data_IF_630179521988
#
_entry.id   IF_630179521988
#
_cell.length_a   1.000
_cell.length_b   1.000
_cell.length_c   1.000
_cell.angle_alpha   90.00
_cell.angle_beta   90.00
_cell.angle_gamma   90.00
#
_symmetry.space_group_name_H-M   'P 1'
#
loop_
_entity.id
_entity.type
_entity.pdbx_description
1 polymer ?
#
# COMPACT_ATOMS: atom_id res chain seq x y z
N UNK A 1 -36.45 -48.62 31.92
CA UNK A 1 -36.17 -47.46 30.72
C UNK A 1 -35.50 -46.94 31.09
N UNK A 2 -33.96 -46.57 30.35
CA UNK A 2 -33.25 -45.90 30.48
C UNK A 2 -33.41 -44.73 29.28
N UNK A 3 -32.92 -43.29 29.59
CA UNK A 3 -32.66 -42.24 29.03
C UNK A 3 -31.45 -42.11 28.96
N UNK A 4 -30.99 -42.25 27.72
CA UNK A 4 -29.56 -41.92 27.11
C UNK A 4 -30.09 -40.59 26.68
N UNK A 5 -29.08 -39.52 27.50
CA UNK A 5 -28.81 -38.31 26.73
C UNK A 5 -27.63 -37.98 26.26
N UNK A 6 -27.98 -37.34 24.91
CA UNK A 6 -26.86 -36.99 23.92
C UNK A 6 -26.60 -35.71 24.50
N UNK A 7 -25.15 -35.57 24.71
CA UNK A 7 -24.69 -34.51 25.21
C UNK A 7 -23.84 -34.05 23.61
N UNK A 8 -24.89 -32.73 22.96
CA UNK A 8 -23.97 -31.97 21.81
C UNK A 8 -22.69 -31.32 22.16
N UNK A 9 -21.86 -31.46 21.41
CA UNK A 9 -20.98 -30.75 21.73
C UNK A 9 -20.84 -29.94 20.35
N UNK A 10 -21.32 -28.54 20.74
CA UNK A 10 -21.33 -27.29 20.09
C UNK A 10 -19.58 -27.57 19.61
N UNK A 11 -19.05 -27.74 18.16
CA UNK A 11 -17.92 -27.08 18.21
C UNK A 11 -17.47 -25.28 17.62
N UNK A 12 -17.09 -24.65 18.42
CA UNK A 12 -16.92 -23.51 18.42
C UNK A 12 -15.40 -23.34 17.23
N UNK A 13 -15.65 -23.48 16.26
CA UNK A 13 -15.09 -22.97 15.01
C UNK A 13 -13.89 -21.45 15.44
N UNK A 14 -12.55 -21.46 15.69
CA UNK A 14 -11.68 -20.51 16.19
C UNK A 14 -11.19 -20.17 14.73
N UNK A 15 -11.91 -18.81 14.29
CA UNK A 15 -11.80 -18.28 13.28
C UNK A 15 -9.66 -18.23 13.43
N UNK A 16 -8.99 -18.47 12.46
CA UNK A 16 -7.85 -17.70 12.68
C UNK A 16 -7.89 -16.42 12.27
N UNK A 17 -7.80 -15.41 13.31
CA UNK A 17 -7.30 -13.87 12.48
C UNK A 17 -5.96 -13.82 12.60
N UNK A 18 -5.63 -13.78 10.83
CA UNK A 18 -4.35 -13.58 10.74
C UNK A 18 -4.13 -12.52 11.37
N UNK A 19 -3.04 -12.47 12.29
CA UNK A 19 -2.30 -10.97 12.60
C UNK A 19 -1.36 -9.88 11.49
N UNK A 20 -2.00 -8.78 11.05
CA UNK A 20 -1.12 -7.60 10.67
C UNK A 20 0.34 -7.47 10.73
N UNK A 21 0.99 -7.65 9.86
CA UNK A 21 2.10 -7.05 9.53
C UNK A 21 2.35 -5.80 9.97
N UNK A 22 3.15 -5.38 10.31
CA UNK A 22 3.38 -3.48 10.69
C UNK A 22 4.41 -3.43 10.47
N UNK A 23 4.77 -2.44 9.53
CA UNK A 23 6.53 -1.67 9.35
C UNK A 23 5.96 -0.04 9.60
N UNK A 24 7.37 0.27 10.63
CA UNK A 24 7.23 1.40 10.97
C UNK A 24 8.69 2.13 10.84
N UNK A 25 9.81 1.65 10.16
CA UNK A 25 10.78 2.30 9.75
C UNK A 25 11.90 2.17 11.01
N UNK A 26 11.38 2.26 11.96
CA UNK A 26 12.48 3.19 13.46
C UNK A 26 13.50 2.42 13.85
N UNK A 27 13.71 0.86 13.32
CA UNK A 27 14.91 -0.06 14.14
C UNK A 27 16.08 0.31 13.01
N UNK A 28 15.19 0.93 11.64
CA UNK A 28 16.05 0.71 10.05
C UNK A 28 17.14 1.96 10.56
N UNK A 29 18.17 2.06 9.93
CA UNK A 29 19.54 2.45 9.64
C UNK A 29 18.54 3.68 8.91
N UNK A 30 18.85 4.78 9.43
CA UNK A 30 19.04 6.31 8.64
C UNK A 30 19.81 6.36 7.49
N UNK A 31 19.32 6.90 6.34
CA UNK A 31 20.51 7.31 5.42
C UNK A 31 20.35 5.56 4.39
N UNK A 32 19.69 4.71 4.95
CA UNK A 32 20.06 3.52 4.28
C UNK A 32 18.36 3.16 3.74
N UNK A 33 18.63 2.60 2.40
CA UNK A 33 17.33 1.29 2.24
C UNK A 33 16.77 0.28 3.63
N UNK A 34 15.77 0.37 3.79
CA UNK A 34 15.01 -0.58 5.14
C UNK A 34 15.35 -1.99 4.52
N UNK A 35 15.93 -2.83 5.33
CA UNK A 35 16.07 -4.67 5.16
C UNK A 35 14.87 -5.21 5.03
N UNK A 36 14.67 -5.90 4.13
CA UNK A 36 13.26 -6.75 3.68
C UNK A 36 12.76 -6.27 3.09
N UNK A 37 13.28 -4.93 2.00
CA UNK A 37 12.67 -3.69 0.97
C UNK A 37 13.97 -4.00 -0.19
N UNK A 38 13.01 -3.98 -1.87
CA UNK A 38 13.23 -4.00 -2.74
C UNK A 38 13.12 -2.44 -3.48
N UNK A 39 13.80 -2.15 -4.30
CA UNK A 39 13.75 -0.63 -4.92
C UNK A 39 13.50 -1.65 -6.26
N UNK A 40 12.44 -1.03 -7.25
CA UNK A 40 12.26 -1.19 -8.00
C UNK A 40 11.76 -0.16 -9.07
N UNK A 41 11.09 -0.29 -10.06
CA UNK A 41 10.18 0.98 -10.83
C UNK A 41 9.98 0.16 -12.09
N UNK A 42 8.69 1.09 -12.69
CA UNK A 42 8.33 1.35 -13.82
C UNK A 42 8.40 2.22 -14.80
N UNK A 43 9.13 1.78 -16.20
CA UNK A 43 9.77 2.98 -17.07
C UNK A 43 11.19 3.54 -16.32
N UNK A 44 11.25 4.52 -16.82
CA UNK A 44 12.78 5.28 -16.23
C UNK A 44 12.74 6.48 -15.34
N UNK A 45 13.91 6.47 -15.16
CA UNK A 45 14.92 7.19 -14.01
C UNK A 45 15.38 6.23 -12.90
N UNK A 46 15.40 6.68 -11.72
CA UNK A 46 16.53 6.34 -10.57
C UNK A 46 15.02 7.16 -9.56
N UNK A 47 14.75 6.38 -9.02
CA UNK A 47 14.29 5.67 -7.59
C UNK A 47 15.37 6.72 -6.53
N UNK A 48 14.93 6.94 -5.87
CA UNK A 48 15.98 7.07 -4.21
C UNK A 48 15.03 6.92 -3.09
N UNK A 49 15.28 6.09 -2.47
CA UNK A 49 14.44 5.47 -1.13
C UNK A 49 15.61 5.24 -0.10
N UNK A 50 15.01 6.08 1.30
CA UNK A 50 16.07 6.08 2.11
C UNK A 50 15.32 6.13 3.45
N UNK A 51 15.47 5.60 4.75
CA UNK A 51 15.26 6.08 5.77
C UNK A 51 15.53 7.27 6.67
N UNK A 52 14.77 7.63 6.80
CA UNK A 52 15.09 9.27 7.40
C UNK A 52 14.53 10.18 8.70
N UNK A 53 15.01 10.57 9.56
CA UNK A 53 14.40 11.38 10.69
C UNK A 53 13.56 12.34 10.40
N UNK A 54 12.09 11.91 10.90
CA UNK A 54 11.06 13.32 10.69
C UNK A 54 10.34 13.00 11.80
N UNK A 55 10.62 13.93 12.91
CA UNK A 55 9.87 13.86 13.74
C UNK A 55 8.28 14.40 14.12
N UNK A 56 8.04 14.60 13.07
CA UNK A 56 6.32 14.48 13.01
C UNK A 56 6.12 13.12 12.58
N UNK A 57 6.52 12.06 11.85
CA UNK A 57 6.41 10.56 11.81
C UNK A 57 5.03 10.37 12.57
N UNK A 58 4.31 9.37 12.59
CA UNK A 58 3.60 8.66 12.94
C UNK A 58 3.71 7.49 14.02
N UNK A 59 4.97 7.18 13.75
CA UNK A 59 5.45 6.23 14.17
C UNK A 59 7.29 7.13 14.60
N UNK A 60 8.04 6.92 15.32
CA UNK A 60 9.17 7.54 16.10
C UNK A 60 10.37 6.96 16.41
N UNK A 61 11.23 7.12 15.69
CA UNK A 61 11.62 8.13 15.26
C UNK A 61 12.12 8.22 13.51
N UNK A 62 11.45 7.75 12.82
CA UNK A 62 11.98 7.50 11.54
C UNK A 62 10.76 7.67 10.57
N UNK A 63 11.18 7.41 9.32
CA UNK A 63 9.92 7.57 8.29
C UNK A 63 10.46 7.18 6.95
N UNK A 64 10.28 6.28 6.24
CA UNK A 64 11.28 5.99 4.33
C UNK A 64 10.32 7.24 3.42
N UNK A 65 11.34 7.84 3.06
CA UNK A 65 11.55 8.98 1.60
C UNK A 65 11.73 8.24 0.35
N UNK A 66 10.91 8.75 -0.26
CA UNK A 66 11.16 8.84 -1.69
C UNK A 66 11.77 10.14 -2.18
N UNK A 67 13.01 10.44 -2.77
CA UNK A 67 13.42 11.43 -3.50
C UNK A 67 13.79 11.73 -4.73
N UNK A 68 13.97 10.78 -5.37
CA UNK A 68 14.47 10.68 -6.44
C UNK A 68 12.96 11.07 -8.04
N UNK A 69 13.73 10.81 -8.43
CA UNK A 69 12.84 11.05 -10.17
C UNK A 69 13.07 9.97 -10.88
N UNK A 70 11.40 9.39 -11.00
CA UNK A 70 11.64 7.92 -12.05
C UNK A 70 10.17 8.23 -12.70
N UNK A 71 9.73 7.54 -13.63
CA UNK A 71 8.34 7.41 -13.77
C UNK A 71 7.21 6.90 -12.98
N UNK A 72 7.75 5.84 -12.54
CA UNK A 72 6.69 5.04 -11.41
C UNK A 72 8.00 3.89 -10.50
N UNK A 73 8.49 4.71 -9.44
CA UNK A 73 9.04 4.31 -7.96
C UNK A 73 7.89 3.27 -7.38
N UNK A 74 8.73 2.33 -6.96
CA UNK A 74 8.28 1.39 -6.28
C UNK A 74 8.82 1.02 -5.08
N UNK A 75 8.75 0.81 -3.72
CA UNK A 75 9.55 -0.06 -2.83
C UNK A 75 8.73 -0.85 -2.20
N UNK A 76 9.19 -2.87 -2.42
CA UNK A 76 8.71 -3.86 -2.47
C UNK A 76 8.87 -4.23 -1.62
N UNK A 77 8.05 -4.90 -0.15
CA UNK A 77 8.47 -5.62 0.98
C UNK A 77 8.31 -7.06 0.10
N UNK A 78 9.62 -7.57 1.01
CA UNK A 78 10.54 -8.83 -0.04
C UNK A 78 9.46 -10.10 1.35
N UNK A 79 9.12 -11.32 1.11
CA UNK A 79 8.77 -12.39 1.68
C UNK A 79 7.22 -12.06 1.65
N UNK A 80 6.59 -11.45 0.95
CA UNK A 80 4.86 -11.35 0.73
C UNK A 80 4.85 -11.67 -0.39
N UNK A 81 3.15 -12.12 -0.10
CA UNK A 81 2.58 -13.64 -0.88
C UNK A 81 1.47 -12.99 -0.49
N UNK A 82 0.10 -12.51 -1.16
CA UNK A 82 -1.05 -11.57 -1.28
C UNK A 82 -1.62 -12.34 -2.06
N UNK A 83 -2.78 -12.95 -1.81
CA UNK A 83 -4.10 -13.43 -3.28
C UNK A 83 -5.17 -12.37 -2.81
N UNK A 84 -5.52 -12.17 -1.78
CA UNK A 84 -6.98 -11.53 -0.96
C UNK A 84 -6.35 -10.93 0.40
N UNK A 85 -6.82 -9.87 0.95
CA UNK A 85 -6.06 -9.56 1.77
C UNK A 85 -6.33 -7.15 2.27
N UNK A 86 -5.20 -6.95 3.02
CA UNK A 86 -5.36 -5.31 2.86
C UNK A 86 -3.79 -5.08 2.66
N UNK A 87 -3.95 -3.93 2.45
CA UNK A 87 -2.08 -2.77 2.03
C UNK A 87 -2.78 -1.60 2.91
N UNK A 88 -2.06 -0.91 3.61
CA UNK A 88 -2.30 0.15 4.04
C UNK A 88 -1.11 0.62 4.60
N UNK A 89 -1.18 2.31 4.10
CA UNK A 89 0.35 3.15 4.93
C UNK A 89 -0.50 4.39 4.96
N UNK A 90 0.55 4.95 5.73
CA UNK A 90 0.40 6.55 6.28
C UNK A 90 1.63 7.35 5.44
N UNK A 91 1.29 8.51 4.43
CA UNK A 91 2.17 8.54 3.78
C UNK A 91 2.25 10.09 3.99
N UNK A 92 2.91 11.31 3.73
CA UNK A 92 3.03 12.51 3.40
C UNK A 92 3.55 13.15 2.37
N UNK A 93 3.03 13.33 1.12
CA UNK A 93 3.74 14.24 0.30
C UNK A 93 4.41 15.93 0.99
N UNK A 94 5.53 15.61 0.36
CA UNK A 94 6.22 16.79 1.05
C UNK A 94 6.18 18.43 -0.29
N UNK A 95 6.65 17.98 -1.37
CA UNK A 95 6.88 18.62 -2.90
C UNK A 95 7.14 17.94 -4.34
N UNK A 96 7.12 17.95 -5.04
CA UNK A 96 7.28 17.73 -6.59
C UNK A 96 6.22 18.58 -7.42
N UNK A 97 6.90 19.03 -8.75
CA UNK A 97 6.41 20.10 -9.66
C UNK A 97 5.64 19.30 -10.60
N UNK A 98 5.95 17.88 -11.10
CA UNK A 98 4.91 17.13 -11.79
C UNK A 98 4.19 16.27 -11.03
N UNK A 99 4.15 15.75 -10.03
CA UNK A 99 3.40 15.01 -9.44
C UNK A 99 3.65 15.51 -7.63
N UNK A 100 2.67 15.26 -6.80
CA UNK A 100 2.60 14.80 -5.13
C UNK A 100 2.23 13.99 -4.88
N UNK A 101 2.03 12.81 -4.99
CA UNK A 101 1.81 11.41 -4.62
C UNK A 101 2.04 10.03 -4.07
N UNK A 102 1.79 9.58 -3.17
CA UNK A 102 1.62 8.54 -2.26
C UNK A 102 0.83 7.18 -2.31
N UNK A 103 0.87 6.57 -2.69
CA UNK A 103 0.91 4.81 -2.95
C UNK A 103 1.31 4.01 -1.99
N UNK A 104 -0.32 2.56 -2.23
CA UNK A 104 0.32 0.99 -2.40
C UNK A 104 0.12 0.64 -3.24
N UNK A 105 1.12 -0.47 -3.27
CA UNK A 105 0.30 -1.73 -4.61
C UNK A 105 0.67 -2.53 -3.58
N UNK A 106 -0.55 -4.03 -4.41
CA UNK A 106 -0.58 -4.93 -4.30
C UNK A 106 -0.43 -6.34 -5.51
N UNK A 107 -0.87 -7.21 -5.43
CA UNK A 107 -0.24 -8.42 -6.48
C UNK A 107 0.51 -8.18 -7.38
N UNK A 108 1.36 -7.39 -6.86
CA UNK A 108 2.52 -6.97 -7.54
C UNK A 108 3.62 -8.62 -8.19
N UNK A 109 3.19 -8.74 -9.60
CA UNK A 109 4.28 -9.82 -9.70
C UNK A 109 5.34 -9.30 -10.27
N UNK A 110 5.18 -8.71 -11.16
CA UNK A 110 6.84 -7.91 -11.68
C UNK A 110 6.38 -6.35 -11.39
N UNK A 111 7.57 -5.48 -12.22
CA UNK A 111 7.42 -4.27 -12.25
C UNK A 111 6.60 -4.11 -12.91
N UNK A 112 5.84 -4.08 -13.87
CA UNK A 112 5.34 -3.98 -15.26
C UNK A 112 3.95 -4.87 -15.16
N UNK A 113 3.43 -5.41 -13.84
CA UNK A 113 2.14 -5.88 -14.19
C UNK A 113 1.97 -6.27 -12.33
N UNK A 114 1.06 -4.99 -11.94
CA UNK A 114 0.48 -4.76 -10.76
C UNK A 114 -0.90 -4.32 -10.76
N UNK A 115 -1.13 -4.03 -8.96
CA UNK A 115 -2.20 -3.11 -9.09
C UNK A 115 -1.55 -1.88 -8.42
N UNK A 116 -2.41 -0.41 -8.21
CA UNK A 116 -1.98 0.68 -7.50
C UNK A 116 -3.10 1.66 -7.53
N UNK A 117 -3.40 1.67 -5.98
CA UNK A 117 -3.97 2.90 -5.44
C UNK A 117 -3.23 4.04 -4.99
N UNK A 118 -3.49 5.24 -5.40
CA UNK A 118 -2.25 6.31 -4.65
C UNK A 118 -3.89 7.63 -4.70
N UNK A 119 -2.87 8.34 -3.89
CA UNK A 119 -3.66 9.90 -3.38
C UNK A 119 -2.49 11.01 -3.73
N UNK A 120 -2.96 11.99 -4.18
CA UNK A 120 -2.02 12.90 -4.74
C UNK A 120 -2.57 14.04 -4.93
N UNK A 121 -1.49 15.06 -3.96
CA UNK A 121 -1.77 16.31 -3.66
C UNK A 121 -2.08 17.49 -4.03
N UNK A 122 -0.87 17.31 -5.64
CA UNK A 122 -1.22 18.20 -6.98
C UNK A 122 -2.62 18.13 -7.57
N UNK A 123 -3.09 16.73 -8.12
CA UNK A 123 -3.92 16.89 -9.07
C UNK A 123 -5.56 16.94 -7.85
N UNK A 124 -5.26 16.54 -6.07
CA UNK A 124 -6.54 16.69 -5.42
C UNK A 124 -7.50 15.43 -5.50
N UNK A 125 -7.10 14.57 -5.69
CA UNK A 125 -7.73 13.10 -5.62
C UNK A 125 -7.35 11.82 -5.48
N UNK A 126 -7.96 10.56 -5.52
CA UNK A 126 -7.43 9.48 -5.48
C UNK A 126 -8.34 8.52 -6.59
N UNK A 127 -6.92 7.39 -6.82
CA UNK A 127 -7.25 7.07 -7.65
C UNK A 127 -6.61 5.45 -7.86
N UNK A 128 -7.28 4.66 -8.57
CA UNK A 128 -6.81 3.19 -8.74
C UNK A 128 -6.80 2.84 -9.85
N UNK A 129 -5.81 1.83 -10.55
CA UNK A 129 -5.26 1.62 -11.63
C UNK A 129 -4.55 0.36 -11.46
N UNK A 130 -4.55 -0.10 -13.15
CA UNK A 130 -3.78 -1.53 -13.21
C UNK A 130 -2.85 -1.38 -13.77
N UNK A 131 -1.43 -2.11 -13.67
CA UNK A 131 -0.40 -2.02 -14.97
C UNK A 131 -0.60 -3.14 -15.80
N UNK A 132 -0.58 -3.50 -16.45
CA UNK A 132 -0.23 -4.04 -17.45
C UNK A 132 0.55 -4.37 -18.65
N UNK A 133 1.52 -5.17 -18.28
CA UNK A 133 3.15 -4.98 -19.25
C UNK A 133 3.32 -3.62 -18.95
N UNK A 134 3.62 -2.67 -18.40
CA UNK A 134 4.10 -1.72 -18.30
C UNK A 134 3.15 -0.47 -18.41
N UNK A 135 1.76 -0.51 -19.05
CA UNK A 135 1.01 0.61 -19.38
C UNK A 135 0.08 0.36 -18.56
N UNK A 136 -0.35 1.44 -17.77
CA UNK A 136 -1.07 2.12 -16.54
C UNK A 136 -2.91 2.27 -17.37
N UNK A 137 -3.44 1.85 -16.84
CA UNK A 137 -4.95 1.64 -16.80
C UNK A 137 -5.45 2.46 -15.79
N UNK A 138 -6.33 3.34 -15.70
CA UNK A 138 -6.71 4.12 -14.37
C UNK A 138 -8.80 3.31 -14.33
N UNK A 139 -9.37 2.71 -13.94
CA UNK A 139 -10.77 2.16 -13.74
C UNK A 139 -11.49 2.27 -13.36
N UNK A 140 -10.84 3.15 -11.44
CA UNK A 140 -12.04 4.48 -10.80
C UNK A 140 -10.83 5.12 -9.94
N UNK A 141 -11.54 6.45 -9.33
CA UNK A 141 -11.58 7.55 -8.75
C UNK A 141 -12.55 8.09 -8.30
N UNK A 142 -11.56 8.96 -7.54
CA UNK A 142 -12.82 10.26 -6.93
C UNK A 142 -11.57 11.64 -6.89
N UNK A 143 -12.06 12.48 -6.82
CA UNK A 143 -11.33 13.94 -6.78
C UNK A 143 -12.03 14.19 -5.30
N UNK A 144 -11.17 14.56 -4.18
CA UNK A 144 -10.90 15.27 -3.19
C UNK A 144 -9.68 15.80 -2.98
N UNK A 145 -9.82 16.96 -2.09
CA UNK A 145 -8.41 17.61 -1.26
C UNK A 145 -7.73 16.76 -1.11
N UNK A 146 -6.39 16.66 -1.19
CA UNK A 146 -5.26 16.35 -0.33
C UNK A 146 -4.29 16.71 -0.27
N UNK A 147 -4.38 16.93 1.23
CA UNK A 147 -3.33 18.34 1.79
C UNK A 147 -1.92 17.84 1.70
N UNK A 148 -1.10 18.75 0.76
CA UNK A 148 0.56 18.81 1.07
C UNK A 148 1.10 19.24 2.28
N UNK A 149 2.02 17.84 2.50
CA UNK A 149 2.90 18.44 4.26
C UNK A 149 1.95 17.79 5.49
N UNK A 150 1.20 17.19 4.64
CA UNK A 150 0.29 16.49 5.98
C UNK A 150 0.36 14.78 5.76
N UNK A 151 0.15 14.14 6.88
CA UNK A 151 0.01 12.89 6.86
C UNK A 151 -1.41 12.20 6.64
N UNK A 152 -1.43 11.06 5.71
CA UNK A 152 -2.22 10.72 5.10
C UNK A 152 -2.72 9.46 5.16
N UNK A 153 -3.65 8.73 5.71
CA UNK A 153 -3.52 7.29 5.18
C UNK A 153 -4.50 6.53 4.57
N UNK A 154 -3.33 5.81 3.62
CA UNK A 154 -4.53 5.32 2.26
C UNK A 154 -4.18 3.37 2.49
N UNK A 155 -5.59 2.80 2.35
CA UNK A 155 -5.80 1.73 2.31
C UNK A 155 -6.39 1.09 1.46
N UNK A 156 -6.31 -0.20 0.60
CA UNK A 156 -6.89 -0.91 -0.31
C UNK A 156 -7.19 -2.34 0.84
N UNK A 157 -8.31 -2.81 0.77
CA UNK A 157 -9.15 -3.95 0.79
C UNK A 157 -9.17 -4.86 -0.31
N UNK A 158 -8.46 -6.03 -0.65
CA UNK A 158 -8.81 -6.59 -2.22
C UNK A 158 -9.42 -7.98 -1.64
N UNK A 159 -10.34 -8.87 -2.42
CA UNK A 159 -10.74 -9.90 -2.48
C UNK A 159 -11.14 -10.11 -3.61
N UNK A 160 -10.91 -11.42 -4.51
CA UNK A 160 -11.20 -12.15 -5.67
C UNK A 160 -10.93 -10.50 -6.47
N UNK A 161 -11.80 -10.44 -7.23
CA UNK A 161 -12.09 -9.06 -8.24
C UNK A 161 -12.33 -8.07 -7.69
N UNK A 162 -12.78 -7.87 -6.29
CA UNK A 162 -12.89 -6.63 -5.64
C UNK A 162 -12.37 -5.85 -4.85
N UNK A 163 -12.54 -4.53 -4.99
CA UNK A 163 -11.61 -3.56 -4.13
C UNK A 163 -12.33 -2.49 -3.24
N UNK A 164 -11.67 -1.85 -2.01
CA UNK A 164 -12.63 -1.20 -1.44
C UNK A 164 -11.13 -0.12 -0.63
N UNK A 165 -11.38 1.02 -1.45
CA UNK A 165 -10.48 1.93 -1.15
C UNK A 165 -10.76 2.60 -0.02
N UNK A 166 -10.25 2.88 0.87
CA UNK A 166 -10.14 4.42 2.34
C UNK A 166 -9.41 5.16 2.03
N UNK A 167 -9.59 6.28 2.14
CA UNK A 167 -8.42 7.62 2.54
C UNK A 167 -9.02 8.35 3.84
N UNK A 168 -8.23 8.01 4.83
CA UNK A 168 -7.91 8.61 6.67
C UNK A 168 -8.84 8.03 7.26
N UNK A 169 -9.33 6.74 7.17
CA UNK A 169 -10.18 5.74 7.84
C UNK A 169 -11.75 5.72 7.02
N UNK A 170 -11.83 6.75 6.21
CA UNK A 170 -13.48 7.15 5.11
C UNK A 170 -13.25 5.80 3.92
N UNK A 171 -13.98 5.02 3.20
CA UNK A 171 -14.27 4.51 2.85
C UNK A 171 -14.98 5.64 1.54
N UNK A 172 -14.19 5.46 0.22
CA UNK A 172 -14.19 6.19 -0.80
C UNK A 172 -14.83 6.14 -1.64
N UNK A 173 -14.49 4.16 -2.12
CA UNK A 173 -15.19 3.85 -2.96
C UNK A 173 -14.78 1.96 -3.09
N UNK A 174 -15.53 1.71 -3.65
CA UNK A 174 -15.48 -0.22 -4.03
C UNK A 174 -15.32 0.10 -5.49
N UNK A 175 -14.44 -0.66 -6.16
CA UNK A 175 -13.84 -1.17 -7.48
C UNK A 175 -13.78 -2.48 -7.65
N UNK A 176 -14.21 -2.86 -9.44
CA UNK A 176 -13.33 -4.67 -9.58
C UNK A 176 -12.63 -4.57 -10.57
N UNK A 177 -12.00 -5.33 -10.72
CA UNK A 177 -10.95 -5.61 -12.14
C UNK A 177 -10.38 -6.64 -11.40
N UNK A 178 -10.11 -7.80 -12.76
CA UNK A 178 -9.66 -8.89 -12.36
C UNK A 178 -8.40 -9.54 -13.85
N UNK A 179 -7.71 -8.30 -14.36
CA UNK A 179 -6.11 -8.24 -14.50
C UNK A 179 -5.73 -8.98 -13.68
N UNK A 180 -5.02 -9.30 -12.24
CA UNK A 180 -4.97 -9.83 -12.22
C UNK A 180 -5.35 -10.10 -10.99
N UNK A 181 -5.38 -11.66 -10.67
CA UNK A 181 -6.11 -12.72 -9.63
C UNK A 181 -5.40 -13.34 -9.01
N UNK A 182 -3.84 -13.27 -9.62
CA UNK A 182 -2.66 -14.28 -9.01
C UNK A 182 -2.10 -13.51 -7.48
N UNK A 183 -1.64 -14.49 -6.67
CA UNK A 183 -0.77 -14.05 -5.55
C UNK A 183 0.17 -13.15 -5.74
N UNK A 184 0.41 -11.89 -4.92
CA UNK A 184 1.67 -11.16 -5.62
C UNK A 184 2.10 -10.75 -4.01
N UNK A 185 3.22 -9.43 -4.42
CA UNK A 185 4.11 -8.78 -3.52
C UNK A 185 2.87 -7.29 -3.38
N UNK A 186 3.10 -6.76 -1.63
CA UNK A 186 2.84 -5.82 -1.71
C UNK A 186 4.12 -4.37 -1.41
N UNK A 187 3.73 -3.36 -1.61
CA UNK A 187 4.49 -2.40 -1.49
C UNK A 187 4.25 -1.12 -1.70
N UNK A 188 5.02 0.02 -1.52
CA UNK A 188 4.33 1.73 -1.41
C UNK A 188 5.10 1.93 -2.92
N UNK A 189 4.54 3.15 -3.54
CA UNK A 189 4.94 3.77 -4.72
C UNK A 189 4.26 5.36 -4.87
N UNK A 190 4.91 5.77 -5.62
CA UNK A 190 5.44 7.06 -6.04
C UNK A 190 5.37 7.39 -7.39
N UNK A 191 5.33 8.74 -8.02
CA UNK A 191 5.42 9.21 -9.23
C UNK A 191 6.16 10.40 -9.81
N UNK A 192 6.84 10.30 -11.09
CA UNK A 192 7.69 11.18 -11.34
C UNK A 192 8.81 12.06 -10.06
N UNK A 193 8.84 13.41 -10.13
CA UNK A 193 9.59 13.89 -8.77
C UNK A 193 8.87 14.08 -7.63
N UNK A 194 7.62 12.83 -7.06
CA UNK A 194 7.19 13.05 -5.98
C UNK A 194 8.29 12.84 -5.12
N UNK A 195 8.12 14.02 -3.87
CA UNK A 195 9.15 13.44 -2.95
C UNK A 195 7.96 13.34 -1.28
N UNK A 196 7.96 12.16 -0.84
CA UNK A 196 6.99 11.30 -0.13
C UNK A 196 7.44 10.56 1.17
N UNK A 197 7.11 11.12 1.98
CA UNK A 197 7.80 10.20 3.00
C UNK A 197 6.38 8.94 3.86
N UNK A 198 6.75 8.17 4.10
CA UNK A 198 5.83 6.95 4.19
C UNK A 198 6.28 6.18 5.56
N UNK A 199 5.25 6.17 6.09
CA UNK A 199 5.08 5.08 7.37
C UNK A 199 3.92 4.50 7.62
N UNK A 200 3.77 3.71 8.93
CA UNK A 200 3.09 2.52 9.60
C UNK A 200 2.65 1.98 8.38
N UNK A 201 3.37 1.07 7.17
CA UNK A 201 3.15 0.16 6.71
C UNK A 201 2.24 -0.95 7.12
N UNK A 202 0.85 -1.35 6.72
CA UNK A 202 0.33 -2.24 7.25
C UNK A 202 0.14 -3.48 6.40
N UNK A 203 -0.20 -4.88 6.17
CA UNK A 203 -0.68 -5.35 5.55
C UNK A 203 -1.36 -6.70 6.20
N UNK A 204 -1.98 -7.41 5.52
CA UNK A 204 -2.73 -8.83 6.22
C UNK A 204 -2.98 -9.68 4.94
N UNK A 205 -3.30 -10.87 5.35
CA UNK A 205 -4.36 -11.95 4.38
C UNK A 205 -5.58 -11.55 4.79
N UNK A 206 -6.34 -12.07 4.17
CA UNK A 206 -7.99 -12.23 4.82
C UNK A 206 -8.14 -13.64 4.65
#
# INVERSE_FOLDING_TARGET
>A
MKKLLLLGCVGMSLASVCAADRETFDRARAGALPAGWASAQTGEGRPAWAVVADASAPSQPHALKQSGTASYPLLLKDGTALKDGFVEVKFKPLSGEDDQAGGVVWRVKDTSNYYVARANALEGNVRIYHFLDGRRTQFKGVNLPVAAKQWHTLRVDFSGRQFKVSFNGKLLFEAEDDTHTEVGRVGVWTKADSVTLFDDFTYGAK
#
